data_IF_840269994115
#
_entry.id   IF_840269994115
#
_cell.length_a   1.000
_cell.length_b   1.000
_cell.length_c   1.000
_cell.angle_alpha   90.00
_cell.angle_beta   90.00
_cell.angle_gamma   90.00
#
_symmetry.space_group_name_H-M   'P 1'
#
loop_
_entity.id
_entity.type
_entity.pdbx_description
1 polymer ?
#
# COMPACT_ATOMS: atom_id res chain seq x y z
N UNK A 1 17.00 -1.66 -13.67
CA UNK A 1 16.61 -0.69 -13.50
C UNK A 1 15.04 -1.02 -12.79
N UNK A 2 15.34 -0.51 -11.10
CA UNK A 2 13.79 -0.89 -10.86
C UNK A 2 13.19 0.71 -11.05
N UNK A 3 11.75 0.62 -11.29
CA UNK A 3 11.32 1.65 -11.33
C UNK A 3 10.22 2.05 -10.14
N UNK A 4 10.83 2.96 -8.95
CA UNK A 4 9.99 3.03 -7.70
C UNK A 4 9.10 4.20 -7.92
N UNK A 5 7.83 3.50 -7.49
CA UNK A 5 6.52 5.41 -7.18
C UNK A 5 7.32 5.86 -6.17
N UNK A 6 7.82 6.87 -6.09
CA UNK A 6 8.54 6.99 -4.90
C UNK A 6 7.37 8.40 -4.30
N UNK A 7 7.45 7.88 -3.19
CA UNK A 7 6.72 8.93 -2.51
C UNK A 7 7.40 9.83 -1.99
N UNK A 8 6.80 11.02 -1.92
CA UNK A 8 7.45 12.38 -0.94
C UNK A 8 6.73 13.27 -0.15
N UNK A 9 7.27 13.59 0.81
CA UNK A 9 6.44 14.46 2.22
C UNK A 9 5.43 14.57 2.01
N UNK A 10 5.01 15.68 0.92
CA UNK A 10 3.67 16.36 0.45
C UNK A 10 3.18 15.22 -1.00
N UNK A 11 3.55 14.42 -1.48
CA UNK A 11 2.75 13.45 -2.12
C UNK A 11 3.15 11.75 -2.19
N UNK A 12 2.12 11.26 -1.18
CA UNK A 12 2.01 9.68 -0.59
C UNK A 12 0.61 9.20 -0.83
N UNK A 13 0.64 7.99 -0.87
CA UNK A 13 -0.94 7.35 -0.37
C UNK A 13 -1.06 6.55 0.86
N UNK A 14 0.02 7.30 1.74
CA UNK A 14 0.22 6.59 3.24
C UNK A 14 -0.84 6.40 4.22
N UNK A 15 -1.54 7.23 4.13
CA UNK A 15 -2.83 7.64 4.98
C UNK A 15 -4.09 7.16 4.18
N UNK A 16 -3.94 7.18 2.74
CA UNK A 16 -5.17 6.03 1.96
C UNK A 16 -5.38 4.33 2.02
N UNK A 17 -3.75 4.12 2.18
CA UNK A 17 -3.44 3.20 2.11
C UNK A 17 -3.91 2.58 3.95
N UNK A 18 -3.66 3.27 5.18
CA UNK A 18 -3.97 3.09 6.72
C UNK A 18 -5.54 2.57 6.52
N UNK A 19 -6.31 4.08 5.97
CA UNK A 19 -7.76 3.95 5.85
C UNK A 19 -8.25 2.53 5.05
N UNK A 20 -8.02 2.03 3.37
CA UNK A 20 -8.57 1.35 2.70
C UNK A 20 -8.25 0.01 4.02
N UNK A 21 -6.99 -0.09 4.73
CA UNK A 21 -6.63 -1.41 5.62
C UNK A 21 -7.75 -1.24 6.60
N UNK A 22 -7.97 0.10 7.82
CA UNK A 22 -8.75 -0.54 8.50
C UNK A 22 -10.67 -0.72 7.68
N UNK A 23 -10.81 -0.56 7.33
CA UNK A 23 -12.02 -0.72 6.28
C UNK A 23 -12.39 -2.04 6.13
N UNK A 24 -11.31 -2.81 5.48
CA UNK A 24 -11.59 -4.08 5.64
C UNK A 24 -10.96 -4.81 7.21
N UNK A 25 -11.41 -4.09 7.68
CA UNK A 25 -10.33 -5.03 9.18
C UNK A 25 -9.30 -5.51 9.76
N UNK A 26 -8.34 -5.33 8.47
CA UNK A 26 -7.11 -6.22 9.08
C UNK A 26 -5.91 -5.33 9.40
N UNK A 27 -5.19 -5.92 10.02
CA UNK A 27 -3.49 -5.84 10.83
C UNK A 27 -2.96 -5.30 9.81
N UNK A 28 -1.46 -4.78 9.44
CA UNK A 28 -0.61 -4.81 8.67
C UNK A 28 0.82 -5.92 8.40
N UNK A 29 0.12 -7.07 9.24
CA UNK A 29 0.75 -8.14 9.32
C UNK A 29 -0.19 -9.01 8.71
N UNK A 30 -1.54 -8.57 8.53
CA UNK A 30 -2.57 -9.61 7.36
C UNK A 30 -2.23 -9.69 5.99
N UNK A 31 -2.17 -8.03 6.22
CA UNK A 31 -2.03 -7.55 4.71
C UNK A 31 -0.83 -8.10 3.52
N UNK A 32 0.54 -8.14 4.64
CA UNK A 32 2.16 -8.45 4.13
C UNK A 32 1.58 -10.03 4.29
N UNK A 33 1.29 -10.77 5.01
CA UNK A 33 1.09 -12.35 4.75
C UNK A 33 0.18 -12.72 3.57
N UNK A 34 -0.95 -11.58 3.05
CA UNK A 34 -1.55 -11.66 2.02
C UNK A 34 -0.35 -11.75 0.57
N UNK A 35 -0.35 -10.14 0.31
CA UNK A 35 0.95 -9.88 -0.12
C UNK A 35 1.66 -11.26 -0.76
N UNK A 36 2.70 -11.78 0.34
CA UNK A 36 3.24 -12.92 0.17
C UNK A 36 2.99 -14.08 -0.72
N UNK A 37 1.98 -14.06 -0.34
CA UNK A 37 1.05 -15.35 -0.47
C UNK A 37 0.44 -15.16 -2.43
N UNK A 38 0.60 -13.86 -2.59
CA UNK A 38 0.59 -13.64 -3.91
C UNK A 38 1.27 -13.46 -4.82
N UNK A 39 2.80 -13.97 -4.34
CA UNK A 39 3.92 -13.72 -4.13
C UNK A 39 4.93 -12.57 -4.55
N UNK A 40 4.46 -11.49 -3.27
CA UNK A 40 4.75 -10.22 -3.17
C UNK A 40 5.80 -10.47 -1.97
N UNK A 41 7.30 -10.26 -1.86
CA UNK A 41 7.92 -10.06 -1.19
C UNK A 41 8.08 -8.71 -0.40
N UNK A 42 6.95 -8.29 0.54
CA UNK A 42 6.79 -7.24 0.98
C UNK A 42 6.18 -7.37 2.78
N UNK A 43 7.56 -7.19 3.79
CA UNK A 43 7.55 -7.69 5.13
C UNK A 43 6.33 -6.53 5.63
N UNK A 44 5.75 -7.16 7.09
CA UNK A 44 4.98 -6.20 7.78
C UNK A 44 6.11 -4.65 8.28
N UNK A 45 7.13 -4.72 8.08
CA UNK A 45 7.68 -3.36 8.60
C UNK A 45 7.84 -2.55 7.22
N UNK A 46 7.99 -2.96 5.76
CA UNK A 46 8.29 -2.10 5.00
C UNK A 46 6.31 -1.78 4.48
N UNK A 47 4.96 -2.96 4.61
CA UNK A 47 4.13 -1.94 4.98
C UNK A 47 3.75 -1.19 5.69
N UNK A 48 4.24 -1.11 6.88
CA UNK A 48 4.53 0.09 7.78
C UNK A 48 4.59 1.32 7.41
N UNK A 49 6.04 1.10 6.88
CA UNK A 49 6.94 2.20 6.02
C UNK A 49 5.62 2.81 4.65
N UNK A 50 5.35 1.69 4.10
CA UNK A 50 4.30 2.44 3.19
C UNK A 50 3.00 3.15 3.70
N UNK A 51 2.27 2.93 4.33
CA UNK A 51 1.73 3.16 5.22
C UNK A 51 2.10 5.08 5.74
N UNK A 52 3.16 5.60 6.20
CA UNK A 52 3.86 6.15 6.68
C UNK A 52 4.76 7.73 5.62
N UNK A 53 4.03 6.76 4.51
CA UNK A 53 4.65 7.43 2.99
C UNK A 53 6.26 7.80 3.14
N UNK A 54 6.87 6.62 4.41
CA UNK A 54 8.16 6.72 4.06
C UNK A 54 9.25 5.82 3.10
N UNK A 55 8.42 5.08 2.38
CA UNK A 55 8.50 3.69 1.68
C UNK A 55 7.76 3.76 0.18
N UNK A 56 8.29 3.92 -0.67
CA UNK A 56 8.15 3.65 -2.51
C UNK A 56 6.95 2.06 -2.62
N UNK A 57 6.35 2.42 -3.20
CA UNK A 57 5.13 1.42 -3.16
C UNK A 57 5.47 0.96 -4.68
N UNK A 58 5.77 -0.57 -5.46
CA UNK A 58 5.82 -0.75 -6.60
C UNK A 58 4.55 -1.36 -7.08
N UNK A 59 4.63 -0.78 -8.44
CA UNK A 59 3.33 -0.90 -9.02
C UNK A 59 2.64 -1.94 -8.75
N UNK A 60 3.04 -3.40 -9.74
CA UNK A 60 2.45 -4.58 -8.90
C UNK A 60 1.94 -4.61 -7.65
N UNK A 61 2.39 -4.37 -6.66
CA UNK A 61 1.89 -4.14 -5.00
C UNK A 61 0.97 -3.26 -5.19
N UNK A 62 0.81 -2.07 -5.54
CA UNK A 62 -0.42 -1.71 -5.84
C UNK A 62 -1.29 -2.42 -6.33
N UNK A 63 -1.30 -3.00 -7.41
CA UNK A 63 -1.90 -3.63 -8.31
C UNK A 63 -2.83 -4.69 -7.24
N UNK A 64 -1.81 -5.52 -6.61
CA UNK A 64 -2.12 -6.78 -5.28
C UNK A 64 -3.08 -6.09 -4.26
N UNK A 65 -2.52 -4.72 -3.66
CA UNK A 65 -3.39 -4.09 -2.66
C UNK A 65 -4.62 -4.08 -3.17
N UNK A 66 -5.36 -3.12 -4.54
CA UNK A 66 -6.56 -3.09 -5.20
C UNK A 66 -6.99 -4.24 -4.33
N UNK A 67 -6.57 -5.50 -5.27
CA UNK A 67 -7.60 -6.79 -4.57
C UNK A 67 -7.56 -6.96 -3.47
N UNK A 68 -6.84 -6.54 -2.46
CA UNK A 68 -6.99 -7.21 -1.36
C UNK A 68 -7.82 -6.37 -0.59
N UNK A 69 -8.02 -4.77 -0.52
CA UNK A 69 -8.90 -3.76 -0.07
C UNK A 69 -10.36 -3.87 -0.99
N UNK A 70 -10.48 -4.26 -2.32
CA UNK A 70 -11.65 -4.07 -2.99
C UNK A 70 -11.77 -2.99 -3.17
N UNK A 71 -10.54 -2.08 -4.11
CA UNK A 71 -10.61 -1.19 -3.92
C UNK A 71 -10.76 -0.17 -5.86
N UNK A 72 -10.83 0.88 -6.04
CA UNK A 72 -10.60 1.39 -6.99
C UNK A 72 -9.33 2.37 -6.88
N UNK A 73 -8.92 2.25 -8.39
CA UNK A 73 -7.20 3.07 -8.01
C UNK A 73 -7.58 4.49 -7.77
N UNK A 74 -8.44 5.31 -7.69
CA UNK A 74 -8.69 6.37 -7.36
C UNK A 74 -9.06 6.56 -5.54
N UNK A 75 -9.19 5.65 -4.67
CA UNK A 75 -9.26 5.40 -3.22
C UNK A 75 -7.80 5.84 -3.31
N UNK A 76 -6.41 4.74 -3.57
CA UNK A 76 -5.44 5.24 -3.23
C UNK A 76 -4.80 6.41 -3.72
N UNK A 77 -5.66 7.26 -4.17
CA UNK A 77 -5.23 8.98 -4.58
C UNK A 77 -5.93 9.94 -3.89
N UNK A 78 -7.61 9.60 -3.00
CA UNK A 78 -8.07 10.66 -2.66
C UNK A 78 -7.82 11.32 -1.60
N UNK A 79 -6.37 11.49 -1.08
CA UNK A 79 -5.88 12.29 -0.66
C UNK A 79 -5.03 13.42 -0.91
N UNK A 80 -4.66 13.29 -1.98
CA UNK A 80 -4.15 14.03 -2.77
C UNK A 80 -4.98 15.20 -3.64
N UNK A 81 -4.23 16.04 -3.82
CA UNK A 81 -4.92 17.41 -4.30
C UNK A 81 -5.03 17.28 -5.66
#
# INVERSE_FOLDING_TARGET
MHQWFYQDDNYNIGSALKRLRKRMGLSQEQVSSKLQTMGYNVSRAAYAQMEKGTYGIRISVLVALKQIFDAEYGDFFSDLP
#
